data_IF_312454080209
#
_entry.id   IF_312454080209
#
_cell.length_a   1.000
_cell.length_b   1.000
_cell.length_c   1.000
_cell.angle_alpha   90.00
_cell.angle_beta   90.00
_cell.angle_gamma   90.00
#
_symmetry.space_group_name_H-M   'P 1'
#
loop_
_entity.id
_entity.type
_entity.pdbx_description
1 polymer ?
#
# COMPACT_ATOMS: atom_id res chain seq x y z
N UNK A 1 -14.05 -25.25 -15.46
CA UNK A 1 -14.83 -24.65 -14.86
C UNK A 1 -14.00 -23.08 -14.63
N UNK A 2 -14.73 -22.40 -15.21
CA UNK A 2 -14.19 -21.21 -14.77
C UNK A 2 -14.04 -21.04 -13.02
N UNK A 3 -13.04 -20.37 -12.34
CA UNK A 3 -12.56 -20.75 -11.19
C UNK A 3 -13.79 -19.10 -10.93
N UNK A 4 -14.78 -19.35 -10.25
CA UNK A 4 -15.09 -18.05 -9.78
C UNK A 4 -14.52 -17.33 -8.48
N UNK A 5 -13.60 -16.70 -9.19
CA UNK A 5 -12.89 -16.08 -8.13
C UNK A 5 -13.53 -15.10 -7.35
N UNK A 6 -13.61 -15.37 -6.10
CA UNK A 6 -14.67 -13.99 -5.18
C UNK A 6 -13.69 -13.34 -4.21
N UNK A 7 -14.04 -11.82 -4.50
CA UNK A 7 -13.27 -11.45 -3.25
C UNK A 7 -13.55 -10.27 -2.25
N UNK A 8 -13.64 -9.78 -1.67
CA UNK A 8 -13.62 -8.36 -0.67
C UNK A 8 -12.64 -7.54 -0.71
N UNK A 9 -13.68 -6.08 -0.68
CA UNK A 9 -13.11 -4.91 -0.75
C UNK A 9 -13.28 -4.07 -0.17
N UNK A 10 -11.86 -3.75 0.57
CA UNK A 10 -12.04 -2.80 2.17
C UNK A 10 -11.26 -1.32 2.03
N UNK A 11 -12.06 -0.08 1.16
CA UNK A 11 -11.38 1.00 0.85
C UNK A 11 -11.21 1.48 1.41
N UNK A 12 -9.94 2.78 2.40
CA UNK A 12 -9.90 4.19 3.18
C UNK A 12 -10.89 5.19 2.00
N UNK A 13 -12.24 5.42 2.57
CA UNK A 13 -13.18 6.29 2.25
C UNK A 13 -12.52 7.67 2.02
N UNK A 14 -11.22 7.77 2.49
CA UNK A 14 -11.10 9.54 2.91
C UNK A 14 -9.90 9.80 1.59
N UNK A 15 -9.63 8.77 1.06
CA UNK A 15 -8.18 9.46 0.30
C UNK A 15 -8.27 8.97 -1.08
N UNK A 16 -7.66 9.93 -2.23
CA UNK A 16 -8.36 10.22 -3.58
C UNK A 16 -7.41 8.84 -4.43
N UNK A 17 -6.41 8.50 -3.60
CA UNK A 17 -5.41 7.54 -4.49
C UNK A 17 -6.21 6.16 -3.95
N UNK A 18 -6.85 5.75 -2.50
CA UNK A 18 -7.29 4.41 -2.09
C UNK A 18 -8.61 4.99 -3.42
N UNK A 19 -9.62 5.35 -3.49
CA UNK A 19 -10.62 5.68 -4.17
C UNK A 19 -10.41 5.48 -5.47
N UNK A 20 -9.55 5.68 -6.16
CA UNK A 20 -8.37 5.46 -7.51
C UNK A 20 -8.17 4.21 -7.54
N UNK A 21 -7.69 3.32 -6.54
CA UNK A 21 -7.10 2.23 -6.55
C UNK A 21 -8.86 0.63 -6.88
N UNK A 22 -9.67 1.45 -5.74
CA UNK A 22 -11.01 0.49 -5.72
C UNK A 22 -11.84 0.45 -6.70
N UNK A 23 -12.32 1.74 -7.59
CA UNK A 23 -12.53 2.01 -8.84
C UNK A 23 -11.85 1.26 -9.77
N UNK A 24 -10.35 1.25 -9.95
CA UNK A 24 -9.61 0.62 -10.99
C UNK A 24 -10.05 -1.01 -10.75
N UNK A 25 -10.01 -0.95 -9.77
CA UNK A 25 -10.33 -2.13 -9.37
C UNK A 25 -11.48 -2.77 -9.85
N UNK A 26 -13.06 -2.54 -9.33
CA UNK A 26 -13.87 -2.72 -9.72
C UNK A 26 -13.99 -2.69 -11.39
N UNK A 27 -13.22 -2.10 -11.76
CA UNK A 27 -13.73 -1.78 -13.73
C UNK A 27 -13.12 -2.92 -13.99
N UNK A 28 -12.05 -3.26 -13.92
CA UNK A 28 -10.40 -4.29 -14.16
C UNK A 28 -11.48 -5.97 -14.01
N UNK A 29 -11.82 -6.37 -12.98
CA UNK A 29 -11.98 -7.24 -11.77
C UNK A 29 -12.83 -8.06 -12.66
N UNK A 30 -12.49 -9.44 -13.04
CA UNK A 30 -13.81 -10.52 -13.21
C UNK A 30 -14.23 -11.30 -12.42
N UNK A 31 -13.88 -10.99 -11.15
CA UNK A 31 -14.59 -12.18 -10.35
C UNK A 31 -15.50 -11.18 -9.45
N UNK A 32 -16.54 -11.78 -8.63
CA UNK A 32 -17.46 -11.17 -8.06
C UNK A 32 -17.02 -10.87 -6.72
N UNK A 33 -17.49 -9.05 -5.92
CA UNK A 33 -16.69 -8.53 -4.78
C UNK A 33 -18.01 -8.80 -4.23
N UNK A 34 -18.03 -9.96 -3.15
CA UNK A 34 -18.78 -10.28 -2.07
C UNK A 34 -19.04 -9.19 -1.13
N UNK A 35 -18.29 -8.59 -0.87
CA UNK A 35 -18.38 -7.53 0.62
C UNK A 35 -17.62 -5.91 -0.34
N UNK A 36 -17.98 -5.38 -0.17
CA UNK A 36 -17.88 -3.93 -0.25
C UNK A 36 -17.83 -2.55 0.71
N UNK A 37 -16.62 -2.72 1.83
CA UNK A 37 -16.48 -2.15 3.25
C UNK A 37 -15.69 -0.60 3.24
N UNK A 38 -15.92 0.27 3.96
CA UNK A 38 -14.98 1.32 3.59
C UNK A 38 -14.32 1.94 5.05
N UNK A 39 -13.85 2.22 5.04
CA UNK A 39 -12.91 2.90 6.69
C UNK A 39 -11.94 4.30 5.94
N UNK A 40 -11.91 4.96 7.00
CA UNK A 40 -11.31 6.04 7.16
C UNK A 40 -9.78 6.58 8.02
N UNK A 41 -9.27 7.14 7.42
CA UNK A 41 -7.85 7.75 7.99
C UNK A 41 -8.09 7.40 9.56
N UNK A 42 -7.10 7.20 10.02
CA UNK A 42 -7.51 7.42 11.77
C UNK A 42 -7.95 6.21 12.53
N UNK A 43 -9.01 5.36 11.79
CA UNK A 43 -9.89 4.44 12.19
C UNK A 43 -9.19 3.50 12.90
N UNK A 44 -9.71 2.80 13.88
CA UNK A 44 -8.37 1.98 15.17
C UNK A 44 -9.17 0.72 15.12
N UNK A 45 -10.80 0.45 14.90
CA UNK A 45 -11.47 -0.69 15.00
C UNK A 45 -11.94 -1.19 14.09
N UNK A 46 -11.79 -2.07 13.38
CA UNK A 46 -12.29 -2.79 12.12
C UNK A 46 -13.22 -4.10 12.07
N UNK A 47 -13.37 -4.65 13.20
CA UNK A 47 -13.99 -5.73 14.03
C UNK A 47 -15.23 -6.10 12.73
N UNK A 48 -16.21 -5.12 13.05
CA UNK A 48 -17.54 -4.50 12.30
C UNK A 48 -17.40 -5.22 10.83
N UNK A 49 -16.67 -4.77 10.14
CA UNK A 49 -16.15 -4.97 8.43
C UNK A 49 -15.83 -6.06 8.29
N UNK A 50 -14.77 -6.61 9.19
CA UNK A 50 -14.25 -7.69 8.90
C UNK A 50 -14.85 -8.95 9.37
N UNK A 51 -15.90 -8.79 10.58
CA UNK A 51 -17.04 -9.82 10.89
C UNK A 51 -17.75 -9.88 9.74
N UNK A 52 -18.63 -9.00 9.04
CA UNK A 52 -19.12 -8.74 7.82
C UNK A 52 -18.50 -9.90 6.33
N UNK A 53 -17.24 -9.30 6.22
CA UNK A 53 -16.69 -10.16 5.30
C UNK A 53 -16.36 -11.94 5.46
N UNK A 54 -15.86 -12.09 7.02
CA UNK A 54 -15.95 -13.53 7.46
C UNK A 54 -17.34 -14.02 7.35
N UNK A 55 -18.48 -13.57 7.78
CA UNK A 55 -19.21 -14.32 6.69
C UNK A 55 -20.01 -14.51 5.25
N UNK A 56 -18.64 -14.36 4.60
CA UNK A 56 -19.03 -14.76 3.15
C UNK A 56 -17.80 -15.34 3.24
N UNK A 57 -18.07 -15.55 1.93
CA UNK A 57 -16.50 -16.88 1.14
C UNK A 57 -15.92 -16.31 0.24
N UNK A 58 -15.12 -15.34 0.36
CA UNK A 58 -14.23 -15.09 -0.39
C UNK A 58 -12.71 -15.37 -0.44
N UNK A 59 -11.80 -15.40 -1.56
CA UNK A 59 -10.35 -15.53 -1.40
C UNK A 59 -9.00 -14.93 -1.28
N UNK A 60 -9.66 -13.50 -1.38
CA UNK A 60 -9.11 -12.27 -1.00
C UNK A 60 -9.35 -11.54 -0.67
N UNK A 61 -8.92 -10.45 0.61
CA UNK A 61 -9.70 -9.07 0.96
C UNK A 61 -8.22 -8.05 0.11
N UNK A 62 -9.58 -7.36 -0.63
CA UNK A 62 -8.41 -6.15 -1.48
C UNK A 62 -8.17 -4.87 -0.63
N UNK A 63 -7.38 -4.35 0.41
CA UNK A 63 -7.45 -3.01 0.67
C UNK A 63 -6.80 -1.95 0.40
N UNK A 64 -7.43 -0.97 -0.36
CA UNK A 64 -7.17 0.28 -0.88
C UNK A 64 -6.61 1.16 0.28
N UNK A 65 -5.44 1.56 0.45
CA UNK A 65 -5.58 2.22 2.09
C UNK A 65 -3.88 2.56 1.66
N UNK A 66 -3.53 2.89 2.84
CA UNK A 66 -2.15 3.01 3.45
C UNK A 66 -1.66 2.48 4.73
N UNK A 67 -0.19 2.05 5.25
CA UNK A 67 0.10 1.22 6.10
C UNK A 67 -0.42 1.40 7.31
N UNK A 68 -0.44 2.53 8.02
CA UNK A 68 -0.61 2.53 9.49
C UNK A 68 -2.14 1.56 9.82
N UNK A 69 -3.40 2.00 9.18
CA UNK A 69 -4.71 1.47 8.63
C UNK A 69 -4.59 0.14 8.27
N UNK A 70 -4.33 -0.52 7.25
CA UNK A 70 -3.54 -1.27 6.55
C UNK A 70 -2.98 -2.48 7.55
N UNK A 71 -2.02 -2.67 8.41
CA UNK A 71 -1.31 -3.26 9.07
C UNK A 71 -2.48 -3.19 10.47
N UNK A 72 -3.15 -2.68 11.12
CA UNK A 72 -4.03 -2.50 11.87
C UNK A 72 -5.16 -3.71 11.39
N UNK A 73 -6.08 -3.22 10.05
CA UNK A 73 -6.45 -4.02 9.62
C UNK A 73 -6.03 -5.60 9.51
N UNK A 74 -4.75 -5.93 9.09
CA UNK A 74 -4.27 -7.15 8.93
C UNK A 74 -4.12 -8.10 10.69
N UNK A 75 -3.65 -6.93 11.34
CA UNK A 75 -3.37 -7.49 13.31
C UNK A 75 -5.23 -8.14 13.57
N UNK A 76 -5.91 -7.26 13.18
CA UNK A 76 -7.75 -7.59 13.84
C UNK A 76 -8.10 -8.42 12.75
N UNK A 77 -8.06 -8.96 11.56
CA UNK A 77 -8.49 -10.01 10.40
C UNK A 77 -7.61 -11.40 10.95
N UNK A 78 -5.96 -11.08 11.22
CA UNK A 78 -5.52 -12.69 11.87
C UNK A 78 -6.34 -12.82 13.17
N UNK A 79 -6.32 -12.03 13.96
CA UNK A 79 -6.86 -12.07 15.66
C UNK A 79 -8.02 -12.54 15.54
N UNK A 80 -9.12 -12.43 14.53
CA UNK A 80 -10.63 -13.09 14.52
C UNK A 80 -9.83 -14.17 13.38
N UNK A 81 -9.10 -15.01 13.21
CA UNK A 81 -9.02 -16.27 11.83
C UNK A 81 -8.87 -15.85 10.86
N UNK A 82 -9.09 -14.87 10.45
CA UNK A 82 -9.40 -14.05 8.87
C UNK A 82 -7.72 -14.47 8.08
N UNK A 83 -7.83 -15.80 7.27
CA UNK A 83 -6.20 -16.52 7.38
C UNK A 83 -5.91 -16.01 5.64
N UNK A 84 -6.92 -15.72 5.02
CA UNK A 84 -7.52 -15.58 3.39
C UNK A 84 -6.12 -14.37 3.13
N UNK A 85 -5.70 -13.95 1.79
CA UNK A 85 -4.41 -13.43 1.70
C UNK A 85 -5.55 -11.72 1.34
N UNK A 86 -4.54 -11.09 2.25
CA UNK A 86 -4.68 -9.34 1.70
C UNK A 86 -3.58 -9.09 1.09
N UNK A 87 -4.03 -8.28 -0.11
CA UNK A 87 -3.69 -7.39 -1.02
C UNK A 87 -3.69 -5.62 -0.83
N UNK A 88 -3.05 -5.12 -1.47
CA UNK A 88 -2.29 -3.64 -0.99
C UNK A 88 -1.79 -3.10 -2.49
N UNK A 89 -1.98 -2.04 -2.31
CA UNK A 89 -1.29 -1.15 -2.96
C UNK A 89 0.32 -0.61 -2.65
N UNK A 90 0.94 0.36 -3.28
CA UNK A 90 2.28 0.65 -2.83
C UNK A 90 2.22 1.88 -1.80
N UNK A 91 1.01 1.81 -0.71
CA UNK A 91 0.19 2.81 0.22
C UNK A 91 1.14 1.60 1.57
N UNK A 92 1.07 0.30 1.29
CA UNK A 92 1.59 -0.88 2.51
C UNK A 92 2.98 -0.75 2.80
N UNK A 93 3.48 0.35 1.63
CA UNK A 93 5.42 0.11 1.94
C UNK A 93 5.59 0.61 3.18
N UNK A 94 6.24 0.42 4.47
CA UNK A 94 6.62 0.93 5.47
C UNK A 94 6.56 0.14 6.55
N UNK A 95 8.26 0.40 7.11
CA UNK A 95 8.17 -0.23 8.54
C UNK A 95 6.74 0.17 9.81
N UNK A 96 6.14 0.46 9.79
CA UNK A 96 5.07 1.22 10.48
C UNK A 96 4.10 -0.59 10.06
N UNK A 97 3.73 -0.68 8.83
CA UNK A 97 3.17 -1.93 8.53
C UNK A 97 3.12 -2.85 9.12
N UNK A 98 4.40 -3.12 9.39
CA UNK A 98 5.00 -4.40 10.51
C UNK A 98 4.62 -4.16 11.96
N UNK A 99 5.05 -3.16 12.06
CA UNK A 99 4.64 -3.05 13.48
C UNK A 99 3.29 -2.60 13.84
N UNK A 100 1.75 -1.94 13.53
CA UNK A 100 0.89 -2.24 13.29
C UNK A 100 0.39 -3.92 13.28
N UNK A 101 0.54 -4.10 12.38
CA UNK A 101 0.48 -5.72 11.79
C UNK A 101 0.82 -7.04 12.77
N UNK A 102 2.20 -6.37 13.87
CA UNK A 102 2.83 -7.38 13.58
C UNK A 102 3.83 -8.57 13.19
N UNK A 103 4.46 -8.96 13.62
CA UNK A 103 5.41 -9.70 12.52
C UNK A 103 5.14 -11.27 13.03
N UNK A 104 4.36 -11.56 13.49
CA UNK A 104 3.65 -13.05 14.04
C UNK A 104 2.29 -13.01 12.90
N UNK A 105 1.93 -11.49 13.05
CA UNK A 105 0.35 -11.54 11.96
C UNK A 105 0.89 -10.83 10.92
N UNK A 106 1.89 -10.48 10.25
CA UNK A 106 2.07 -10.07 8.74
C UNK A 106 2.76 -11.06 8.14
N UNK A 107 1.76 -12.02 7.63
CA UNK A 107 1.74 -13.49 6.92
C UNK A 107 0.55 -13.33 5.57
N UNK A 108 0.95 -13.84 4.52
CA UNK A 108 -0.38 -14.07 3.70
C UNK A 108 -0.38 -12.47 3.52
N UNK A 109 0.08 -11.89 2.75
CA UNK A 109 0.56 -9.98 2.86
C UNK A 109 1.09 -10.20 1.33
N UNK A 110 0.35 -9.08 0.24
CA UNK A 110 0.97 -8.84 -0.73
C UNK A 110 0.52 -7.73 -1.25
N UNK A 111 1.06 -7.08 -1.81
CA UNK A 111 1.36 -5.06 -2.38
C UNK A 111 2.36 -5.30 -3.23
N UNK A 112 2.05 -4.05 -4.26
CA UNK A 112 2.50 -3.85 -5.44
C UNK A 112 3.66 -2.32 -5.06
N UNK A 113 4.99 -2.88 -5.47
CA UNK A 113 5.82 -1.57 -5.02
C UNK A 113 6.74 -1.64 -6.36
N UNK A 114 7.01 -0.15 -6.49
CA UNK A 114 7.53 0.44 -7.11
C UNK A 114 8.97 0.52 -6.89
N UNK A 115 9.50 0.44 -5.67
CA UNK A 115 10.92 0.31 -5.26
C UNK A 115 11.27 -0.87 -4.68
N UNK A 116 12.63 -0.95 -4.41
CA UNK A 116 13.11 -2.52 -3.90
C UNK A 116 14.47 -2.19 -3.42
N UNK A 117 14.66 -2.20 -1.95
CA UNK A 117 16.06 -2.09 -1.36
C UNK A 117 17.00 -3.31 -1.01
N UNK A 118 16.10 -4.49 -1.73
CA UNK A 118 16.90 -5.82 -2.27
C UNK A 118 16.85 -5.37 -3.79
N UNK A 119 16.35 -5.64 -4.49
CA UNK A 119 16.41 -5.57 -6.11
C UNK A 119 17.23 -4.02 -6.65
N UNK A 120 18.74 -4.58 -7.16
CA UNK A 120 19.37 -3.63 -7.65
C UNK A 120 18.67 -3.58 -9.24
N UNK A 121 17.99 -2.48 -9.60
CA UNK A 121 17.69 -2.03 -10.52
C UNK A 121 18.21 -0.88 -11.75
N UNK A 122 19.16 -0.54 -10.85
CA UNK A 122 19.98 0.69 -11.49
C UNK A 122 21.40 1.40 -10.81
N UNK A 123 22.38 2.03 -11.01
CA UNK A 123 23.45 2.35 -10.26
C UNK A 123 22.86 3.88 -9.51
N UNK A 124 22.00 4.68 -10.42
CA UNK A 124 21.62 5.55 -9.35
C UNK A 124 20.61 5.46 -8.07
N UNK A 125 20.08 4.44 -8.39
CA UNK A 125 19.35 3.27 -7.43
C UNK A 125 20.23 3.29 -6.01
N UNK A 126 21.06 2.04 -6.46
CA UNK A 126 22.46 2.07 -5.47
C UNK A 126 23.11 2.92 -4.94
N UNK A 127 23.10 4.37 -5.66
CA UNK A 127 23.94 5.36 -4.99
C UNK A 127 22.66 6.34 -3.84
N UNK A 128 21.82 6.01 -4.26
CA UNK A 128 20.86 6.51 -3.32
C UNK A 128 20.76 5.26 -2.19
N UNK A 129 20.42 4.07 -2.19
CA UNK A 129 20.75 3.74 -0.98
C UNK A 129 21.57 3.80 -0.21
N UNK A 130 23.11 3.59 -0.74
CA UNK A 130 24.14 3.84 0.16
C UNK A 130 24.22 5.47 0.70
N UNK A 131 23.70 6.30 0.17
CA UNK A 131 23.74 7.22 0.66
C UNK A 131 22.85 7.31 1.61
N UNK A 132 21.74 7.01 2.00
CA UNK A 132 20.37 6.82 2.43
C UNK A 132 20.98 5.75 4.17
N UNK A 133 21.50 4.93 3.61
CA UNK A 133 21.93 4.09 4.65
C UNK A 133 22.89 4.27 5.35
N UNK A 134 23.66 5.30 4.76
CA UNK A 134 24.83 6.16 5.45
C UNK A 134 24.50 7.17 6.49
N UNK A 135 23.29 8.15 5.63
CA UNK A 135 22.99 9.05 6.47
C UNK A 135 21.75 8.98 7.64
N UNK A 136 21.58 7.93 7.60
CA UNK A 136 20.09 7.18 8.65
C UNK A 136 20.37 6.24 9.24
N UNK A 137 21.51 5.45 8.69
CA UNK A 137 21.29 4.18 9.46
C UNK A 137 20.16 3.22 9.73
N UNK A 138 19.44 3.15 8.17
CA UNK A 138 18.44 2.68 8.32
C UNK A 138 17.59 2.15 6.63
N UNK A 139 16.85 1.59 6.16
CA UNK A 139 16.53 0.76 4.71
C UNK A 139 15.12 2.46 4.29
N UNK A 140 15.89 2.60 3.61
CA UNK A 140 14.61 3.58 2.63
C UNK A 140 13.54 3.03 2.75
N UNK A 141 12.30 3.36 2.89
CA UNK A 141 10.92 3.49 2.35
C UNK A 141 11.07 3.65 0.49
N UNK A 142 9.62 3.14 0.12
CA UNK A 142 8.84 4.27 -1.53
C UNK A 142 8.78 4.81 -1.30
N UNK A 143 8.48 5.85 -0.45
CA UNK A 143 7.99 7.34 -0.15
C UNK A 143 8.85 8.12 -0.21
N UNK A 144 10.50 7.90 0.74
CA UNK A 144 11.71 8.39 0.73
C UNK A 144 12.33 8.33 -0.58
N UNK A 145 12.33 7.13 -1.29
CA UNK A 145 13.00 7.42 -2.67
C UNK A 145 12.09 7.72 -3.62
N UNK A 146 10.77 7.91 -3.68
CA UNK A 146 10.08 9.06 -4.55
C UNK A 146 9.98 10.79 -4.09
N UNK A 147 10.38 10.44 -2.43
CA UNK A 147 11.14 12.27 -2.11
C UNK A 147 12.12 12.70 -2.75
N UNK A 148 13.13 11.29 -2.94
CA UNK A 148 14.42 11.48 -3.63
C UNK A 148 14.26 12.32 -4.84
N UNK A 149 14.04 11.24 -5.65
CA UNK A 149 13.35 11.29 -7.45
C UNK A 149 12.51 12.42 -7.54
N UNK A 150 11.36 13.00 -6.34
CA UNK A 150 10.99 14.08 -6.57
C UNK A 150 11.45 15.66 -6.52
N UNK A 151 12.58 16.01 -5.63
CA UNK A 151 13.35 16.40 -5.45
C UNK A 151 13.93 17.04 -6.95
N UNK A 152 15.34 15.71 -7.65
CA UNK A 152 15.77 15.72 -8.32
C UNK A 152 15.13 16.19 -9.77
N UNK A 153 13.88 15.53 -9.72
CA UNK A 153 12.64 16.23 -10.77
C UNK A 153 12.52 17.55 -10.91
N UNK A 154 12.46 18.03 -10.17
CA UNK A 154 12.39 19.56 -9.79
C UNK A 154 13.40 20.09 -10.15
N UNK A 155 14.43 19.94 -9.34
CA UNK A 155 16.09 20.59 -9.80
C UNK A 155 16.46 20.65 -11.08
N UNK A 156 16.10 19.15 -11.75
CA UNK A 156 16.52 19.23 -13.04
C UNK A 156 15.14 20.43 -14.31
N UNK A 157 14.28 20.03 -13.25
CA UNK A 157 13.09 21.26 -14.57
C UNK A 157 13.37 22.75 -14.24
N UNK A 158 14.02 22.96 -13.04
CA UNK A 158 14.34 24.57 -12.58
C UNK A 158 15.66 24.43 -13.22
N UNK A 159 16.39 23.85 -13.82
CA UNK A 159 17.87 24.37 -14.47
C UNK A 159 17.81 25.69 -15.82
N UNK A 160 18.13 26.17 -15.62
CA UNK A 160 18.53 27.28 -16.44
C UNK A 160 16.83 28.69 -16.39
N UNK A 161 16.14 28.09 -15.42
CA UNK A 161 14.88 28.97 -15.29
C UNK A 161 15.56 29.84 -14.09
N UNK A 162 14.74 31.37 -14.20
CA UNK A 162 14.69 32.61 -13.65
C UNK A 162 13.82 32.98 -12.83
N UNK A 163 12.73 31.93 -13.03
CA UNK A 163 11.41 32.46 -11.93
C UNK A 163 10.72 30.83 -11.69
N UNK A 164 9.75 30.82 -11.28
CA UNK A 164 9.21 29.87 -10.65
C UNK A 164 7.91 29.26 -12.11
N UNK A 165 7.68 30.91 -12.69
CA UNK A 165 7.05 30.27 -14.02
C UNK A 165 7.80 29.42 -15.31
N UNK A 166 8.87 29.89 -15.11
CA UNK A 166 9.52 29.11 -16.46
C UNK A 166 10.22 27.99 -16.36
N UNK A 167 9.97 26.94 -15.10
CA UNK A 167 9.70 25.68 -14.36
C UNK A 167 8.72 24.83 -15.32
N UNK A 168 9.30 24.16 -16.16
CA UNK A 168 8.24 22.86 -16.93
C UNK A 168 8.22 21.54 -16.85
#
# INVERSE_FOLDING_TARGET
SEMCIRDSLYTDNASDYAKGIAKAFREAYKGEIVADETFVAGDTDFQAALTKMKGKDFDAIIVPGYYTEAGKIVNQARGMGIDKPIVGGDGFNGEEFVQQATAEKASNIYFISGFSTTVEVSAKAKAFLDAYRAKYNEEPSTFAALAYDSVHLVANAAKGAKNSGEIK
#
